data_IF_327071077143
#
_entry.id   IF_327071077143
#
_cell.length_a   1.000
_cell.length_b   1.000
_cell.length_c   1.000
_cell.angle_alpha   90.00
_cell.angle_beta   90.00
_cell.angle_gamma   90.00
#
_symmetry.space_group_name_H-M   'P 1'
#
loop_
_entity.id
_entity.type
_entity.pdbx_description
1 polymer ?
#
# COMPACT_ATOMS: atom_id res chain seq x y z
N UNK A 1 7.26 -19.62 1.25
CA UNK A 1 7.21 -18.23 1.97
C UNK A 1 6.04 -17.95 2.14
N UNK A 2 6.16 -17.07 3.67
CA UNK A 2 4.71 -16.52 4.02
C UNK A 2 4.81 -14.74 3.56
N UNK A 3 4.33 -14.83 2.49
CA UNK A 3 4.27 -13.32 1.94
C UNK A 3 3.14 -12.59 2.52
N UNK A 4 1.84 -12.73 2.71
CA UNK A 4 0.63 -12.39 3.24
C UNK A 4 0.11 -11.21 2.41
N UNK A 5 0.26 -11.80 1.09
CA UNK A 5 -0.52 -11.28 -0.33
C UNK A 5 -1.86 -11.97 -0.01
N UNK A 6 -2.05 -13.50 -0.17
CA UNK A 6 -3.38 -13.92 -0.19
C UNK A 6 -4.06 -13.24 0.87
N UNK A 7 -3.63 -13.11 2.32
CA UNK A 7 -4.50 -12.63 3.60
C UNK A 7 -5.15 -11.08 3.51
N UNK A 8 -4.04 -10.60 3.02
CA UNK A 8 -4.49 -8.83 2.20
C UNK A 8 -5.76 -9.41 1.62
N UNK A 9 -5.57 -9.37 0.57
CA UNK A 9 -6.36 -9.55 -0.95
C UNK A 9 -7.83 -10.55 -0.48
N UNK A 10 -8.13 -11.71 0.37
CA UNK A 10 -9.29 -12.16 1.06
C UNK A 10 -9.66 -10.69 1.92
N UNK A 11 -9.19 -10.59 3.00
CA UNK A 11 -9.22 -9.60 3.67
C UNK A 11 -9.98 -7.93 2.79
N UNK A 12 -9.40 -8.18 1.67
CA UNK A 12 -10.45 -6.48 0.75
C UNK A 12 -11.35 -7.12 0.34
N UNK A 13 -11.66 -8.65 0.17
CA UNK A 13 -12.92 -8.89 -0.03
C UNK A 13 -14.20 -9.08 0.83
N UNK A 14 -13.52 -9.12 2.11
CA UNK A 14 -14.74 -9.09 3.00
C UNK A 14 -15.02 -7.36 3.74
N UNK A 15 -14.06 -6.52 3.54
CA UNK A 15 -14.44 -5.05 3.76
C UNK A 15 -14.82 -4.57 2.07
N UNK A 16 -15.65 -5.30 1.18
CA UNK A 16 -16.10 -4.08 -0.19
C UNK A 16 -17.19 -3.45 0.08
N UNK A 17 -18.25 -4.08 0.85
CA UNK A 17 -19.62 -3.47 1.42
C UNK A 17 -19.37 -2.25 2.31
N UNK A 18 -18.35 -2.31 3.03
CA UNK A 18 -17.68 -1.04 3.84
C UNK A 18 -17.31 -0.07 3.42
N UNK A 19 -16.35 -0.62 2.05
CA UNK A 19 -15.20 0.05 1.62
C UNK A 19 -15.68 0.80 0.41
N UNK A 20 -15.51 2.62 0.32
CA UNK A 20 -15.96 3.36 -1.10
C UNK A 20 -15.07 2.92 -2.52
N UNK A 21 -13.28 3.11 -2.02
CA UNK A 21 -12.66 2.62 -3.24
C UNK A 21 -11.50 2.05 -2.73
N UNK A 22 -10.98 0.41 -3.65
CA UNK A 22 -9.77 0.71 -3.35
C UNK A 22 -8.51 1.22 -3.19
N UNK A 23 -7.26 1.55 -3.26
CA UNK A 23 -6.02 2.00 -3.85
C UNK A 23 -5.25 0.72 -3.40
N UNK A 24 -5.30 -0.42 -4.89
CA UNK A 24 -4.14 -1.14 -4.64
C UNK A 24 -2.99 -0.58 -4.78
N UNK A 25 -1.69 -0.97 -4.59
CA UNK A 25 -0.02 -0.21 -4.87
C UNK A 25 0.68 -0.73 -4.54
N UNK A 26 1.95 -0.95 -5.40
CA UNK A 26 2.37 -2.03 -5.76
C UNK A 26 3.63 -1.76 -7.10
N UNK A 27 4.85 -2.08 -6.89
CA UNK A 27 5.86 -1.78 -8.20
C UNK A 27 6.23 -3.09 -8.85
N UNK A 28 6.44 -2.74 -9.80
CA UNK A 28 7.43 -3.41 -11.07
C UNK A 28 9.08 -4.01 -10.89
N UNK A 29 9.59 -4.75 -11.00
CA UNK A 29 11.31 -4.19 -11.63
C UNK A 29 11.26 -3.98 -12.91
N UNK A 30 12.00 -2.61 -12.75
CA UNK A 30 12.33 -1.51 -13.90
C UNK A 30 12.75 -2.41 -15.20
N UNK A 31 13.08 -3.28 -14.92
CA UNK A 31 13.87 -4.47 -16.28
C UNK A 31 12.41 -4.76 -17.18
N UNK A 32 11.36 -4.75 -16.51
CA UNK A 32 10.21 -4.86 -17.16
C UNK A 32 8.82 -4.05 -17.87
N UNK A 33 9.58 -2.92 -17.79
CA UNK A 33 9.09 -1.85 -18.89
C UNK A 33 8.20 -1.98 -20.08
N UNK A 34 9.06 -2.97 -20.77
CA UNK A 34 8.10 -3.37 -21.72
C UNK A 34 7.62 -4.77 -22.08
N UNK A 35 7.44 -5.10 -20.54
CA UNK A 35 6.09 -6.32 -20.44
C UNK A 35 5.19 -6.01 -19.01
N UNK A 36 4.03 -5.42 -19.13
CA UNK A 36 3.37 -4.84 -17.92
C UNK A 36 2.83 -5.84 -16.98
N UNK A 37 3.82 -6.70 -16.48
CA UNK A 37 3.47 -7.42 -15.08
C UNK A 37 3.90 -6.42 -13.71
N UNK A 38 2.81 -5.55 -13.64
CA UNK A 38 2.78 -4.68 -12.69
C UNK A 38 1.30 -5.42 -11.43
N UNK A 39 2.15 -5.92 -10.50
CA UNK A 39 1.70 -6.46 -9.15
C UNK A 39 0.09 -5.78 -9.04
N UNK A 40 0.20 -4.56 -9.22
CA UNK A 40 -1.22 -3.67 -8.98
C UNK A 40 -2.01 -4.43 -10.20
N UNK A 41 -1.84 -5.31 -11.10
CA UNK A 41 -2.86 -5.50 -12.47
C UNK A 41 -3.16 -6.81 -11.89
N UNK A 42 -2.51 -7.69 -10.93
CA UNK A 42 -2.65 -9.23 -10.72
C UNK A 42 -4.10 -8.83 -9.60
N UNK A 43 -3.13 -7.74 -8.57
CA UNK A 43 -4.39 -7.31 -7.45
C UNK A 43 -5.79 -6.99 -7.76
N UNK A 44 -6.01 -6.10 -9.14
CA UNK A 44 -7.20 -5.96 -9.90
C UNK A 44 -7.73 -7.04 -10.27
N UNK A 45 -7.52 -7.54 -11.24
CA UNK A 45 -7.70 -8.79 -11.77
C UNK A 45 -8.54 -10.03 -11.04
N UNK A 46 -7.60 -10.18 -9.51
CA UNK A 46 -8.35 -10.51 -8.35
C UNK A 46 -9.83 -9.70 -7.85
N UNK A 47 -9.50 -8.80 -7.67
CA UNK A 47 -10.89 -8.06 -7.03
C UNK A 47 -12.04 -8.32 -8.33
N UNK A 48 -11.69 -8.45 -9.26
CA UNK A 48 -12.81 -8.17 -10.31
C UNK A 48 -13.30 -9.53 -10.36
N UNK A 49 -12.51 -10.57 -10.66
CA UNK A 49 -13.14 -11.94 -10.05
C UNK A 49 -13.63 -12.25 -9.32
N UNK A 50 -13.60 -11.50 -7.95
CA UNK A 50 -14.44 -11.98 -7.04
C UNK A 50 -15.66 -10.65 -6.74
N UNK A 51 -16.20 -10.25 -8.18
CA UNK A 51 -16.96 -9.32 -8.16
C UNK A 51 -16.92 -7.93 -7.41
N UNK A 52 -16.09 -7.51 -7.04
CA UNK A 52 -15.30 -6.23 -6.79
C UNK A 52 -15.93 -4.92 -8.21
N UNK A 53 -16.82 -4.34 -7.98
CA UNK A 53 -16.84 -3.44 -9.06
C UNK A 53 -15.76 -2.60 -9.56
N UNK A 54 -15.12 -2.42 -10.86
CA UNK A 54 -14.49 -1.90 -11.48
C UNK A 54 -14.05 -0.53 -11.04
N UNK A 55 -15.32 0.16 -10.88
CA UNK A 55 -15.24 1.72 -10.41
C UNK A 55 -14.76 1.96 -9.34
N UNK A 56 -14.99 0.87 -7.73
CA UNK A 56 -14.28 1.18 -6.57
C UNK A 56 -12.49 1.05 -6.75
N UNK A 57 -12.24 0.37 -7.97
CA UNK A 57 -10.60 -0.02 -8.06
C UNK A 57 -9.90 0.75 -8.31
N UNK A 58 -9.11 1.46 -7.90
CA UNK A 58 -7.66 2.62 -8.07
C UNK A 58 -6.42 1.52 -7.89
N UNK A 59 -5.82 1.69 -9.42
CA UNK A 59 -4.17 0.89 -9.25
C UNK A 59 -3.69 1.99 -9.43
N UNK A 60 -2.30 2.06 -8.33
CA UNK A 60 -1.28 2.80 -8.43
C UNK A 60 0.06 2.54 -8.32
N UNK A 61 0.68 2.74 -9.33
CA UNK A 61 2.44 1.96 -9.97
C UNK A 61 3.29 2.81 -8.93
N UNK A 62 4.29 1.79 -8.31
CA UNK A 62 5.21 2.66 -7.35
C UNK A 62 6.31 1.96 -7.48
N UNK A 63 7.75 2.31 -6.98
CA UNK A 63 8.75 1.65 -6.40
C UNK A 63 8.39 0.32 -5.47
N UNK A 64 9.24 -0.56 -5.73
CA UNK A 64 9.02 -2.08 -5.54
C UNK A 64 8.93 -1.94 -3.83
N UNK A 65 9.04 -0.74 -2.48
CA UNK A 65 8.91 -0.93 -1.34
C UNK A 65 8.21 0.42 -0.73
N UNK A 66 7.58 0.29 0.80
CA UNK A 66 6.82 0.95 0.91
C UNK A 66 7.01 2.26 1.13
N UNK A 67 8.04 2.87 0.85
CA UNK A 67 8.29 4.58 0.76
C UNK A 67 8.04 4.89 -0.54
N UNK A 68 8.08 3.88 -1.85
CA UNK A 68 7.80 4.11 -2.88
C UNK A 68 5.78 3.77 -3.39
N UNK A 69 5.42 3.04 -2.24
CA UNK A 69 4.16 3.42 -2.14
C UNK A 69 3.76 3.96 -1.44
N UNK A 70 3.88 4.48 -0.51
CA UNK A 70 3.28 5.76 0.26
C UNK A 70 3.38 7.07 -0.69
N UNK A 71 4.59 7.49 -0.95
CA UNK A 71 4.64 8.28 -2.18
C UNK A 71 3.84 8.43 -3.03
N UNK A 72 3.56 6.82 -4.41
CA UNK A 72 3.20 7.08 -5.27
C UNK A 72 1.60 7.73 -4.89
N UNK A 73 1.13 7.07 -3.24
CA UNK A 73 -0.50 7.21 -2.93
C UNK A 73 -0.56 9.07 -2.71
N UNK A 74 0.47 9.37 -2.24
CA UNK A 74 0.52 10.79 -2.14
C UNK A 74 0.13 11.69 -3.61
N UNK A 75 1.29 11.23 -4.54
CA UNK A 75 1.51 11.97 -5.59
C UNK A 75 -0.25 11.94 -6.56
N UNK A 76 -0.67 10.60 -6.61
CA UNK A 76 -1.67 10.15 -7.51
C UNK A 76 -3.32 10.84 -6.64
N UNK A 77 -2.65 11.00 -5.19
CA UNK A 77 -4.22 11.05 -4.51
C UNK A 77 -4.39 11.99 -3.39
N UNK A 78 -3.26 12.69 -2.79
CA UNK A 78 -3.48 13.85 -1.82
C UNK A 78 -4.50 14.33 -1.86
N UNK A 79 -5.02 15.06 -2.79
CA UNK A 79 -6.37 15.74 -2.67
C UNK A 79 -7.55 15.20 -2.47
N UNK A 80 -7.78 13.65 -2.99
CA UNK A 80 -8.73 13.10 -2.98
C UNK A 80 -9.08 12.23 -1.65
N UNK A 81 -7.67 11.64 -0.96
CA UNK A 81 -7.60 11.44 0.80
C UNK A 81 -7.53 12.43 1.68
N UNK A 82 -7.47 14.41 1.27
CA UNK A 82 -7.72 15.13 2.25
C UNK A 82 -8.80 14.92 2.92
N UNK A 83 -8.97 15.38 4.90
CA UNK A 83 -10.05 15.28 4.74
C UNK A 83 -10.70 14.09 4.99
N UNK A 84 -10.44 13.19 4.69
CA UNK A 84 -10.68 11.47 4.35
C UNK A 84 -10.08 10.80 5.83
N UNK A 85 -11.15 9.84 5.87
CA UNK A 85 -10.08 8.23 7.12
C UNK A 85 -9.93 7.65 5.69
N UNK A 86 -8.72 7.01 5.80
CA UNK A 86 -8.00 5.95 4.75
C UNK A 86 -7.75 4.96 5.27
N UNK A 87 -8.16 3.65 5.30
CA UNK A 87 -7.82 2.26 6.06
C UNK A 87 -6.39 1.77 5.34
N UNK A 88 -5.55 1.75 6.01
CA UNK A 88 -4.35 1.01 5.52
C UNK A 88 -4.45 -0.53 5.71
N UNK A 89 -4.78 -1.17 4.70
CA UNK A 89 -4.78 -3.11 4.70
C UNK A 89 -3.42 -3.39 4.36
N UNK A 90 -2.85 -4.03 5.44
CA UNK A 90 -1.49 -4.93 4.98
C UNK A 90 -1.75 -6.18 6.50
N UNK A 91 -0.51 -7.05 6.97
CA UNK A 91 -0.41 -7.71 7.25
C UNK A 91 0.15 -6.88 8.85
N UNK A 92 -0.42 -7.86 9.69
CA UNK A 92 0.22 -7.23 11.46
C UNK A 92 1.28 -6.91 11.40
N UNK A 93 2.82 -7.57 11.01
CA UNK A 93 3.77 -7.14 11.21
C UNK A 93 3.97 -5.78 10.23
N UNK A 94 3.74 -5.82 9.51
CA UNK A 94 3.88 -4.18 8.52
C UNK A 94 2.88 -2.79 9.16
N UNK A 95 1.99 -3.16 9.74
CA UNK A 95 1.03 -2.10 10.50
C UNK A 95 1.93 -0.93 10.73
N UNK A 96 3.12 -1.22 11.81
CA UNK A 96 3.66 0.30 12.36
C UNK A 96 4.33 0.62 11.72
N UNK A 97 5.17 0.34 10.55
CA UNK A 97 6.15 0.72 9.42
C UNK A 97 5.21 1.63 8.55
N UNK A 98 4.29 1.14 8.07
CA UNK A 98 3.12 1.68 6.78
C UNK A 98 2.47 2.61 7.44
N UNK A 99 2.30 2.71 9.11
CA UNK A 99 1.50 3.78 9.89
C UNK A 99 2.36 5.11 9.79
N UNK A 100 3.67 4.83 10.26
CA UNK A 100 4.33 5.85 10.43
C UNK A 100 5.02 6.68 9.00
N UNK A 101 4.84 5.51 8.27
CA UNK A 101 5.36 6.11 6.89
C UNK A 101 4.33 7.06 6.15
N UNK A 102 3.21 6.70 6.45
CA UNK A 102 1.89 7.59 6.24
C UNK A 102 1.69 8.71 6.41
N UNK A 103 2.13 9.06 7.83
CA UNK A 103 2.41 10.02 9.10
C UNK A 103 3.28 11.02 8.40
N UNK A 104 4.44 10.77 8.35
CA UNK A 104 5.28 11.92 8.15
C UNK A 104 4.91 12.29 6.64
N UNK A 105 4.79 11.22 5.61
CA UNK A 105 5.15 11.26 4.42
C UNK A 105 3.25 12.62 4.02
N UNK A 106 2.37 12.50 4.86
CA UNK A 106 1.13 13.00 4.55
C UNK A 106 0.92 14.45 5.57
N UNK A 107 2.17 14.63 6.29
CA UNK A 107 2.05 15.47 7.50
C UNK A 107 1.50 16.89 7.10
N UNK A 108 1.66 17.33 5.87
CA UNK A 108 0.61 18.46 5.59
C UNK A 108 -0.70 18.38 5.35
N UNK A 109 -1.17 17.25 5.22
CA UNK A 109 -2.58 16.59 4.64
C UNK A 109 -3.50 16.31 5.92
N UNK A 110 -4.72 16.81 5.59
CA UNK A 110 -5.82 16.09 6.96
C UNK A 110 -6.33 14.95 6.72
N UNK A 111 -5.13 13.77 6.76
CA UNK A 111 -5.60 12.40 6.42
C UNK A 111 -5.65 11.81 7.60
N UNK A 112 -6.97 11.18 8.44
CA UNK A 112 -6.83 10.17 9.19
C UNK A 112 -6.84 8.71 8.72
N UNK A 113 -5.74 8.21 9.12
CA UNK A 113 -5.21 6.62 9.07
C UNK A 113 -5.65 5.94 9.89
N UNK A 114 -6.27 4.80 9.21
CA UNK A 114 -7.22 3.64 10.00
C UNK A 114 -6.21 2.48 9.66
N UNK A 115 -5.53 1.54 11.05
CA UNK A 115 -4.95 0.65 10.61
C UNK A 115 -6.03 -0.91 10.46
N UNK A 116 -5.62 -1.46 8.94
CA UNK A 116 -6.75 -2.61 8.80
C UNK A 116 -5.38 -3.69 8.88
N UNK A 117 -5.50 -5.15 10.09
CA UNK A 117 -5.04 -6.08 10.10
C UNK A 117 -5.79 -7.23 9.22
N UNK A 118 -4.66 -7.58 7.93
CA UNK A 118 -5.68 -8.69 7.19
C UNK A 118 -5.80 -10.16 7.85
N UNK A 119 -4.13 -10.38 8.99
CA UNK A 119 -4.59 -11.31 9.33
C UNK A 119 -6.28 -11.47 10.49
N UNK A 120 -6.97 -10.20 10.93
CA UNK A 120 -7.75 -9.86 11.97
C UNK A 120 -8.91 -10.47 11.06
N UNK A 121 -8.58 -9.87 9.95
CA UNK A 121 -9.78 -10.05 9.16
C UNK A 121 -10.92 -11.30 8.25
N UNK A 122 -9.43 -11.75 7.86
CA UNK A 122 -9.93 -13.62 7.65
C UNK A 122 -9.24 -14.41 8.26
N UNK A 123 -9.28 -14.38 9.82
CA UNK A 123 -8.96 -15.29 10.79
C UNK A 123 -8.15 -16.51 10.85
N UNK A 124 -7.19 -15.63 9.72
CA UNK A 124 -5.68 -16.69 9.21
C UNK A 124 -4.88 -15.83 10.36
N UNK A 125 -4.19 -16.67 11.73
CA UNK A 125 -3.12 -16.52 12.37
C UNK A 125 -1.92 -17.44 12.14
N UNK A 126 -0.56 -16.47 11.28
CA UNK A 126 0.26 -17.75 10.72
C UNK A 126 0.91 -18.32 11.86
N UNK A 127 0.81 -18.65 12.92
CA UNK A 127 2.19 -19.27 13.65
C UNK A 127 2.18 -20.86 12.94
N UNK A 128 2.04 -21.02 12.16
CA UNK A 128 2.32 -22.38 11.44
C UNK A 128 3.75 -21.69 10.49
N UNK A 129 3.93 -20.06 11.00
CA UNK A 129 5.13 -19.60 9.59
C UNK A 129 6.32 -18.78 10.94
N UNK A 130 5.89 -18.43 11.82
CA UNK A 130 6.73 -17.93 13.13
C UNK A 130 8.15 -17.93 12.79
N UNK A 131 8.94 -19.15 12.35
CA UNK A 131 10.63 -18.34 11.76
C UNK A 131 10.14 -16.97 10.70
N UNK A 132 9.88 -17.37 9.90
CA UNK A 132 9.32 -16.25 8.83
C UNK A 132 8.59 -15.00 9.32
N UNK A 133 7.95 -15.24 10.30
CA UNK A 133 7.30 -13.89 11.22
C UNK A 133 8.96 -13.15 11.60
N UNK A 134 9.51 -14.03 12.47
CA UNK A 134 9.91 -13.18 12.91
C UNK A 134 10.82 -12.39 12.45
N UNK A 135 11.65 -13.20 11.58
CA UNK A 135 12.50 -12.50 10.24
C UNK A 135 11.97 -10.91 9.44
N UNK A 136 10.73 -11.07 9.19
CA UNK A 136 9.87 -10.28 8.75
C UNK A 136 9.64 -8.76 9.61
N UNK A 137 9.50 -9.38 11.46
CA UNK A 137 9.26 -8.41 12.34
C UNK A 137 10.76 -7.64 12.53
N UNK A 138 11.78 -8.73 12.24
CA UNK A 138 13.08 -7.61 12.54
C UNK A 138 13.28 -6.56 11.34
N UNK A 139 12.91 -7.16 10.20
CA UNK A 139 13.02 -6.52 9.35
C UNK A 139 12.73 -5.03 9.41
N UNK A 140 11.23 -5.10 9.73
CA UNK A 140 10.25 -3.84 9.56
C UNK A 140 10.44 -2.97 11.09
N UNK A 141 11.19 -3.30 12.46
CA UNK A 141 11.94 -2.87 13.33
C UNK A 141 13.14 -2.34 12.64
N UNK A 142 13.86 -3.21 11.71
CA UNK A 142 15.20 -2.49 11.17
C UNK A 142 14.60 -1.05 10.11
N UNK A 143 13.52 -1.29 9.37
CA UNK A 143 13.28 0.02 8.95
C UNK A 143 12.55 1.04 9.54
N UNK A 144 11.92 0.95 10.07
CA UNK A 144 11.76 2.18 11.18
C UNK A 144 12.56 2.86 11.98
N UNK A 145 13.47 2.16 12.25
CA UNK A 145 14.98 2.52 12.81
C UNK A 145 16.22 3.18 11.95
N UNK A 146 16.04 2.80 10.60
CA UNK A 146 16.79 3.24 9.24
C UNK A 146 15.74 4.53 9.47
N UNK A 147 14.55 4.74 9.43
CA UNK A 147 13.76 5.66 8.87
C UNK A 147 13.72 7.12 10.17
N UNK A 148 14.06 6.68 11.07
CA UNK A 148 14.53 7.73 12.31
C UNK A 148 15.67 8.07 12.08
N UNK A 149 16.70 7.63 11.48
CA UNK A 149 17.96 7.84 11.31
C UNK A 149 18.38 8.88 10.15
N UNK A 150 17.33 9.02 9.23
CA UNK A 150 17.16 9.65 7.70
C UNK A 150 18.20 8.89 6.94
N UNK A 151 17.87 7.12 7.07
CA UNK A 151 18.93 6.83 5.83
C UNK A 151 18.28 5.64 5.03
N UNK A 152 17.27 5.65 5.19
CA UNK A 152 16.07 4.39 4.84
C UNK A 152 16.16 4.71 3.40
N UNK A 153 15.94 3.74 2.19
CA UNK A 153 15.71 3.66 1.24
C UNK A 153 14.91 5.63 0.65
N UNK A 154 16.14 5.92 0.03
CA UNK A 154 15.26 7.44 -0.80
C UNK A 154 14.86 7.97 0.29
N UNK A 155 14.70 7.94 1.54
CA UNK A 155 13.89 8.92 2.23
C UNK A 155 14.64 10.42 2.11
N UNK A 156 15.96 11.01 1.67
CA UNK A 156 15.81 11.78 1.86
C UNK A 156 15.71 12.31 -0.01
N UNK A 157 14.96 11.68 -0.38
CA UNK A 157 14.48 12.41 -2.47
C UNK A 157 13.35 13.63 -2.24
N UNK A 158 13.89 15.21 -2.60
CA UNK A 158 13.08 15.94 -2.53
C UNK A 158 11.75 15.54 -2.55
N UNK A 159 10.85 16.34 -2.15
CA UNK A 159 9.43 16.13 -2.14
C UNK A 159 8.68 16.30 -3.87
N UNK A 160 9.33 17.48 -4.23
CA UNK A 160 9.22 17.78 -5.46
C UNK A 160 9.69 16.80 -7.02
N UNK A 161 10.64 15.50 -6.48
CA UNK A 161 10.67 14.63 -7.03
C UNK A 161 9.49 13.51 -7.30
N UNK A 162 9.03 13.50 -5.94
CA UNK A 162 7.72 12.64 -6.02
C UNK A 162 7.04 13.00 -6.85
N UNK A 163 6.71 14.33 -6.98
CA UNK A 163 5.39 14.88 -7.72
C UNK A 163 5.61 14.92 -9.42
N UNK A 164 6.14 13.83 -9.49
CA UNK A 164 6.38 13.95 -11.27
C UNK A 164 5.33 13.93 -12.09
N UNK A 165 4.64 14.11 -13.01
CA UNK A 165 3.42 14.14 -13.71
C UNK A 165 2.45 12.73 -13.89
N UNK A 166 1.02 13.33 -13.68
CA UNK A 166 0.01 12.86 -12.77
C UNK A 166 -0.09 11.93 -14.43
N UNK A 167 -0.68 11.00 -14.91
CA UNK A 167 -1.03 10.48 -15.97
C UNK A 167 -2.66 11.14 -15.94
N UNK A 168 -3.07 12.42 -16.18
CA UNK A 168 -4.28 12.52 -16.45
C UNK A 168 -5.61 11.68 -16.58
N UNK A 169 -5.53 10.54 -17.93
CA UNK A 169 -6.65 9.60 -17.67
C UNK A 169 -6.78 8.47 -16.33
N UNK A 170 -5.76 8.74 -15.35
CA UNK A 170 -5.67 7.82 -14.20
C UNK A 170 -6.96 8.37 -12.82
N UNK A 171 -6.45 10.18 -13.43
CA UNK A 171 -7.53 10.99 -12.54
C UNK A 171 -9.04 10.73 -12.65
N UNK A 172 -9.21 10.50 -14.07
CA UNK A 172 -10.89 10.85 -14.26
C UNK A 172 -12.07 9.71 -13.26
N UNK A 173 -11.20 9.16 -12.95
CA UNK A 173 -12.20 7.49 -12.67
C UNK A 173 -12.36 7.46 -11.10
N UNK A 174 -11.67 8.48 -10.08
CA UNK A 174 -11.38 9.14 -8.99
C UNK A 174 -12.28 10.05 -8.51
N UNK A 175 -13.01 10.66 -9.22
CA UNK A 175 -14.54 11.89 -8.99
C UNK A 175 -15.46 11.10 -9.05
#
# INVERSE_FOLDING_TARGET
MYLGGDDRMKAALDLNDQTNKFIVVGGGMEKEINERWLKTDDMYEYLLNNSVDSSKIIRVASEPDTTGNMRAIYKCLREVVNNKRVGILTNYYHIPRALRFAEDIFVEENVRFIPIIAESSVNTFPFKYWPQLIVRTQNEVKGLTDWNKGIYNHQDKPKQEWLGEINKKDLKKIK
#
